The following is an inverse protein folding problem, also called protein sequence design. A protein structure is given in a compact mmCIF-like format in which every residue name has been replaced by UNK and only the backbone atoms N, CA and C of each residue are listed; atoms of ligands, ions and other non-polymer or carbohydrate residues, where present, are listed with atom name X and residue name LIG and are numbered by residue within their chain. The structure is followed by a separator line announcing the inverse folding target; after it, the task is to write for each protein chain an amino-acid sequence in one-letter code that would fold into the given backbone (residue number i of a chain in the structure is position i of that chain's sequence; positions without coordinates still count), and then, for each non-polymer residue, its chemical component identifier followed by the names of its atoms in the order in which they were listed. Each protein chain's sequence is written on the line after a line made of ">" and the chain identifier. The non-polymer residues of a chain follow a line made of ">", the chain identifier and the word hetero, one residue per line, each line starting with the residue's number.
data_IF_061424876399
#
_entry.id   IF_061424876399
#
_cell.length_a   1.000
_cell.length_b   1.000
_cell.length_c   1.000
_cell.angle_alpha   90.00
_cell.angle_beta   90.00
_cell.angle_gamma   90.00
#
_symmetry.space_group_name_H-M   'P 1'
#
loop_
_entity.id
_entity.type
_entity.pdbx_description
1 polymer ?
#
# COMPACT_ATOMS: atom_id res chain seq x y z
N UNK A 1 -23.22 -18.65 -65.57
CA UNK A 1 -21.49 -19.13 -65.85
C UNK A 1 -20.69 -17.74 -65.66
N UNK A 2 -19.31 -18.59 -65.29
CA UNK A 2 -18.25 -17.67 -65.35
C UNK A 2 -18.34 -16.95 -63.73
N UNK A 3 -17.35 -17.47 -62.48
CA UNK A 3 -16.31 -18.01 -62.63
C UNK A 3 -15.89 -18.73 -60.96
N UNK A 4 -15.80 -19.83 -61.20
CA UNK A 4 -14.88 -20.26 -59.97
C UNK A 4 -13.79 -20.59 -60.03
N UNK A 5 -12.95 -19.69 -58.69
CA UNK A 5 -11.58 -20.25 -59.13
C UNK A 5 -11.11 -20.13 -56.86
N UNK A 6 -11.43 -21.45 -56.59
CA UNK A 6 -10.42 -22.15 -55.42
C UNK A 6 -9.43 -21.91 -55.46
N UNK A 7 -9.14 -22.02 -53.64
CA UNK A 7 -7.56 -22.50 -53.30
C UNK A 7 -6.22 -21.66 -53.41
N UNK A 8 -6.08 -20.97 -52.27
CA UNK A 8 -4.92 -21.52 -51.38
C UNK A 8 -4.85 -20.46 -49.97
N UNK A 9 -5.45 -22.02 -49.38
CA UNK A 9 -3.73 -22.59 -48.13
C UNK A 9 -2.98 -21.38 -47.54
N UNK A 10 -3.04 -22.06 -46.02
CA UNK A 10 -2.00 -21.56 -45.01
C UNK A 10 -2.59 -20.55 -44.09
N UNK A 11 -3.16 -20.68 -42.80
CA UNK A 11 -2.49 -21.07 -41.68
C UNK A 11 -1.98 -19.97 -41.53
N UNK A 12 -2.48 -19.42 -40.68
CA UNK A 12 -1.69 -18.10 -39.39
C UNK A 12 -2.51 -19.13 -38.20
N UNK A 13 -2.45 -20.10 -37.62
CA UNK A 13 -1.85 -20.51 -36.70
C UNK A 13 -0.23 -19.57 -36.19
N UNK A 14 -0.58 -18.36 -35.97
CA UNK A 14 0.17 -18.13 -35.28
C UNK A 14 0.36 -18.71 -33.82
N UNK A 15 0.80 -19.76 -33.58
CA UNK A 15 1.34 -20.52 -32.82
C UNK A 15 2.48 -19.54 -32.09
N UNK A 16 2.77 -18.51 -31.25
CA UNK A 16 3.89 -18.19 -30.67
C UNK A 16 3.45 -18.84 -29.74
N UNK A 17 3.52 -20.49 -29.53
CA UNK A 17 4.57 -21.02 -28.77
C UNK A 17 5.41 -20.90 -28.34
N UNK A 18 5.75 -19.67 -27.72
CA UNK A 18 6.94 -19.60 -26.76
C UNK A 18 6.37 -19.20 -25.99
N UNK A 19 6.89 -20.01 -24.70
CA UNK A 19 6.36 -19.32 -23.45
C UNK A 19 7.20 -18.21 -23.34
N UNK A 20 6.49 -16.78 -23.42
CA UNK A 20 6.98 -15.27 -23.42
C UNK A 20 7.21 -15.69 -21.85
N UNK A 21 8.51 -16.00 -21.23
CA UNK A 21 8.44 -15.76 -20.39
C UNK A 21 8.87 -14.20 -19.71
N UNK A 22 7.89 -14.04 -18.61
CA UNK A 22 7.62 -12.47 -18.14
C UNK A 22 8.90 -12.01 -17.49
N UNK A 23 9.12 -11.32 -18.51
CA UNK A 23 10.47 -10.29 -18.06
C UNK A 23 10.16 -9.60 -17.08
N UNK A 24 11.00 -9.05 -16.23
CA UNK A 24 11.51 -8.39 -14.59
C UNK A 24 10.56 -7.14 -15.18
N UNK A 25 10.43 -6.34 -16.35
CA UNK A 25 10.38 -5.06 -16.20
C UNK A 25 8.59 -5.07 -16.76
N UNK A 26 8.11 -6.03 -17.44
CA UNK A 26 6.92 -6.30 -17.95
C UNK A 26 6.31 -6.62 -16.58
N UNK A 27 6.80 -7.67 -15.80
CA UNK A 27 6.59 -7.88 -13.80
C UNK A 27 6.52 -6.37 -13.04
N UNK A 28 7.12 -5.76 -13.11
CA UNK A 28 7.51 -4.43 -12.19
C UNK A 28 6.27 -3.78 -12.84
N UNK A 29 5.91 -3.50 -13.68
CA UNK A 29 4.30 -2.59 -14.54
C UNK A 29 3.16 -2.87 -14.08
N UNK A 30 2.90 -4.53 -14.33
CA UNK A 30 2.10 -5.10 -13.77
C UNK A 30 1.71 -5.22 -12.03
N UNK A 31 2.84 -5.84 -11.53
CA UNK A 31 2.49 -5.05 -10.12
C UNK A 31 2.24 -3.95 -9.69
N UNK A 32 3.00 -2.73 -10.09
CA UNK A 32 2.93 -1.44 -10.12
C UNK A 32 1.24 -1.82 -10.24
N UNK A 33 1.04 -1.52 -10.85
CA UNK A 33 -0.49 -1.52 -11.72
C UNK A 33 -1.71 -2.76 -10.59
N UNK A 34 -1.28 -3.29 -10.85
CA UNK A 34 -2.46 -4.27 -9.41
C UNK A 34 -2.04 -4.21 -8.40
N UNK A 35 -1.22 -3.18 -8.12
CA UNK A 35 -0.81 -3.26 -6.32
C UNK A 35 -1.11 -1.73 -5.88
N UNK A 36 -1.26 -1.00 -6.90
CA UNK A 36 -1.30 0.68 -6.54
C UNK A 36 0.08 1.16 -6.07
N UNK A 37 1.24 0.84 -6.81
CA UNK A 37 2.53 1.30 -6.39
C UNK A 37 2.68 2.60 -6.88
N UNK A 38 3.73 3.55 -6.32
CA UNK A 38 4.04 3.76 -5.30
C UNK A 38 2.58 3.97 -3.82
N UNK A 39 2.57 2.63 -3.04
CA UNK A 39 1.84 2.51 -2.41
C UNK A 39 1.71 3.47 -0.71
N UNK A 40 0.75 3.93 -0.43
CA UNK A 40 0.63 4.73 0.85
C UNK A 40 0.60 3.94 1.87
N UNK A 41 1.23 4.16 2.50
CA UNK A 41 1.67 2.97 4.19
C UNK A 41 0.71 4.41 4.99
N UNK A 42 -0.43 3.76 5.95
CA UNK A 42 -1.41 4.31 6.96
C UNK A 42 -0.68 3.55 8.16
N UNK A 43 -1.06 4.36 9.06
CA UNK A 43 -1.44 4.25 10.12
C UNK A 43 -2.77 5.15 11.08
N UNK A 44 -2.97 3.71 11.56
CA UNK A 44 -4.53 3.52 12.33
C UNK A 44 -4.28 4.48 13.71
N UNK A 45 -4.74 5.62 14.15
CA UNK A 45 -4.86 6.20 15.34
C UNK A 45 -5.96 6.04 16.18
N UNK A 46 -6.25 5.48 17.21
CA UNK A 46 -7.76 5.13 17.88
C UNK A 46 -7.51 6.62 18.69
N UNK A 47 -8.51 7.31 18.39
CA UNK A 47 -8.03 9.03 18.89
C UNK A 47 -8.89 8.93 20.88
N UNK A 48 -9.17 8.34 20.89
CA UNK A 48 -10.35 7.55 22.53
C UNK A 48 -8.95 6.89 22.67
N UNK A 49 -7.83 6.29 22.50
CA UNK A 49 -7.63 5.14 23.48
C UNK A 49 -6.08 5.54 23.92
N UNK A 50 -6.29 5.55 25.63
CA UNK A 50 -5.10 6.22 25.94
C UNK A 50 -3.74 5.46 25.79
N UNK A 51 -3.51 4.29 24.97
CA UNK A 51 -2.51 4.02 24.51
C UNK A 51 -1.96 4.27 23.28
N UNK A 52 -2.73 4.78 22.85
CA UNK A 52 -1.91 5.72 21.36
C UNK A 52 -1.89 7.11 21.75
N UNK A 53 -2.95 7.27 22.48
CA UNK A 53 -2.36 8.86 23.25
C UNK A 53 -1.15 8.77 24.31
N UNK A 54 -0.66 8.00 24.72
CA UNK A 54 0.73 7.92 25.26
C UNK A 54 1.27 7.37 24.33
N UNK A 55 1.43 6.93 23.21
CA UNK A 55 2.81 6.63 22.35
C UNK A 55 2.70 8.24 21.14
N UNK A 56 1.74 8.86 21.24
CA UNK A 56 1.94 9.94 20.78
C UNK A 56 2.55 11.59 21.68
N UNK A 57 2.26 11.26 22.86
CA UNK A 57 2.69 12.31 23.91
C UNK A 57 4.30 11.83 24.42
N UNK A 58 4.74 10.31 23.94
CA UNK A 58 5.77 10.06 24.53
C UNK A 58 6.95 10.69 23.03
N UNK A 59 5.87 10.42 21.86
CA UNK A 59 6.92 11.34 20.96
C UNK A 59 6.78 12.44 21.17
N UNK A 60 7.51 13.15 19.91
CA UNK A 60 7.28 14.96 20.17
C UNK A 60 6.75 14.97 19.14
N UNK A 61 5.14 14.84 18.72
CA UNK A 61 4.31 15.32 17.70
C UNK A 61 3.50 16.25 18.91
N UNK A 62 3.04 16.09 19.75
CA UNK A 62 2.45 17.19 20.63
C UNK A 62 3.55 18.72 20.79
N UNK A 63 4.68 18.53 21.12
CA UNK A 63 5.74 19.17 21.09
C UNK A 63 5.64 20.35 20.08
N UNK A 64 5.61 19.29 18.41
CA UNK A 64 5.69 19.85 17.40
C UNK A 64 4.35 20.62 17.04
N UNK A 65 3.40 20.17 17.31
CA UNK A 65 1.95 21.22 17.54
C UNK A 65 1.29 20.15 16.28
N UNK A 66 1.29 19.25 16.15
CA UNK A 66 0.74 18.06 15.45
C UNK A 66 -0.65 17.42 15.98
N UNK A 67 -0.67 17.76 17.29
CA UNK A 67 -1.65 16.89 18.10
C UNK A 67 -2.02 17.69 19.55
N UNK A 68 -2.89 17.75 20.00
CA UNK A 68 -3.66 17.81 21.36
C UNK A 68 -3.84 16.90 22.13
N UNK A 69 -3.40 16.63 23.54
CA UNK A 69 -4.04 15.23 23.72
C UNK A 69 -4.40 15.73 25.19
N UNK A 70 -5.59 15.60 25.29
CA UNK A 70 -6.56 15.67 26.59
C UNK A 70 -5.62 14.46 27.59
N UNK A 71 -5.11 15.26 28.60
CA UNK A 71 -3.74 14.89 29.77
C UNK A 71 -4.27 14.03 31.06
N UNK A 72 -5.66 14.72 31.02
CA UNK A 72 -6.92 14.15 32.28
C UNK A 72 -8.03 13.64 31.66
N UNK A 73 -8.54 12.26 32.08
CA UNK A 73 -9.68 11.91 31.81
C UNK A 73 -11.15 11.71 32.52
N UNK A 74 -12.08 12.36 32.53
CA UNK A 74 -13.11 11.79 34.10
C UNK A 74 -13.69 10.69 33.35
N UNK A 75 -14.02 9.92 34.45
CA UNK A 75 -14.84 7.96 34.24
C UNK A 75 -16.10 8.69 33.53
N UNK A 76 -16.64 9.75 33.04
CA UNK A 76 -17.81 10.32 32.34
C UNK A 76 -17.30 10.66 30.95
N UNK A 77 -16.12 10.63 30.54
CA UNK A 77 -15.34 10.68 29.40
C UNK A 77 -14.60 9.46 28.56
N UNK A 78 -14.70 8.17 29.17
CA UNK A 78 -14.28 7.23 28.81
C UNK A 78 -15.33 7.25 27.52
N UNK A 79 -14.18 6.45 25.88
CA UNK A 79 -14.84 6.10 25.06
C UNK A 79 -14.75 7.26 24.16
N UNK A 80 -15.10 9.13 24.72
CA UNK A 80 -14.55 9.94 23.97
C UNK A 80 -13.10 10.46 23.54
N UNK A 81 -13.13 10.99 22.24
CA UNK A 81 -11.86 11.42 21.50
C UNK A 81 -10.87 12.17 22.90
N UNK A 82 -9.78 11.95 23.18
CA UNK A 82 -8.59 12.36 23.87
C UNK A 82 -7.21 13.05 23.28
N UNK A 83 -7.53 12.18 21.75
CA UNK A 83 -6.01 12.98 21.28
C UNK A 83 -7.08 14.18 19.52
N UNK A 84 -6.75 15.49 19.80
CA UNK A 84 -7.34 16.01 18.62
C UNK A 84 -5.92 16.95 17.65
N UNK A 85 -6.29 16.33 16.36
CA UNK A 85 -5.49 17.25 15.09
C UNK A 85 -5.54 18.28 15.34
N UNK A 86 -4.35 18.98 14.90
CA UNK A 86 -4.05 20.55 14.57
C UNK A 86 -4.28 20.41 13.16
N UNK A 87 -4.24 22.04 12.67
CA UNK A 87 -4.47 22.18 11.41
C UNK A 87 -2.90 21.67 10.61
N UNK A 88 -1.99 21.69 11.24
CA UNK A 88 -0.14 21.28 10.83
C UNK A 88 -0.56 19.75 10.75
N UNK A 89 -1.53 19.08 11.17
CA UNK A 89 -1.72 17.59 11.02
C UNK A 89 -2.34 17.83 9.64
N UNK A 90 -2.63 18.48 8.74
CA UNK A 90 -4.07 18.03 8.04
C UNK A 90 -3.54 17.11 6.86
N UNK A 91 -2.29 17.66 6.39
CA UNK A 91 -1.46 17.57 5.12
C UNK A 91 -1.23 15.79 5.15
N UNK A 92 -1.57 14.93 6.37
CA UNK A 92 -0.87 13.84 6.58
C UNK A 92 -1.99 13.08 6.86
N UNK A 93 -3.38 13.53 6.90
CA UNK A 93 -4.38 12.97 7.55
C UNK A 93 -5.07 12.38 6.21
N UNK A 94 -5.58 10.89 6.42
CA UNK A 94 -6.59 10.53 5.69
C UNK A 94 -7.92 10.53 5.97
N UNK A 95 -8.86 11.07 4.82
CA UNK A 95 -10.10 11.41 5.24
C UNK A 95 -10.98 10.02 6.26
N UNK A 96 -11.45 10.48 7.26
CA UNK A 96 -12.18 9.13 7.86
C UNK A 96 -13.00 8.78 6.95
N UNK A 97 -13.72 7.11 6.93
CA UNK A 97 -14.67 6.72 6.49
C UNK A 97 -16.07 6.95 7.54
N UNK A 98 -16.93 6.24 7.22
CA UNK A 98 -18.10 6.68 8.34
C UNK A 98 -17.53 5.55 9.57
N UNK A 99 -17.40 3.80 9.34
CA UNK A 99 -16.87 3.45 10.12
C UNK A 99 -15.74 3.79 10.86
N UNK A 100 -14.72 4.39 10.32
CA UNK A 100 -14.13 5.03 11.41
C UNK A 100 -14.09 6.03 12.21
N UNK A 101 -15.17 6.98 11.99
CA UNK A 101 -15.70 8.09 12.88
C UNK A 101 -16.50 7.06 13.94
N UNK A 102 -17.17 6.37 13.66
CA UNK A 102 -17.70 5.45 14.69
C UNK A 102 -16.67 4.88 15.23
N UNK A 103 -15.80 4.20 15.49
CA UNK A 103 -14.89 3.24 15.90
C UNK A 103 -13.35 4.61 16.51
N UNK A 104 -13.86 6.08 16.55
CA UNK A 104 -12.93 6.81 16.82
C UNK A 104 -11.36 7.10 16.54
N UNK A 105 -11.52 6.19 14.77
CA UNK A 105 -10.08 5.85 14.48
C UNK A 105 -9.53 7.47 13.50
N UNK A 106 -8.40 7.75 13.20
CA UNK A 106 -7.98 8.91 12.37
C UNK A 106 -6.81 8.25 11.83
N UNK A 107 -6.75 7.92 10.51
CA UNK A 107 -5.89 7.20 9.78
C UNK A 107 -4.80 8.30 9.32
N UNK A 108 -3.26 8.15 9.45
CA UNK A 108 -2.48 9.09 9.18
C UNK A 108 -1.16 8.37 7.97
N UNK A 109 -0.70 9.46 7.03
CA UNK A 109 -0.20 8.99 6.42
C UNK A 109 1.28 9.16 7.05
N UNK A 110 2.15 8.18 6.94
CA UNK A 110 3.41 6.99 7.51
C UNK A 110 4.44 7.71 6.35
N UNK A 111 4.29 7.43 5.06
CA UNK A 111 5.18 7.38 3.69
C UNK A 111 4.45 6.73 3.10
N UNK A 112 5.49 6.90 1.54
CA UNK A 112 5.02 5.82 0.42
C UNK A 112 6.14 4.76 0.38
N UNK A 113 5.76 3.90 0.23
CA UNK A 113 6.32 2.28 -0.19
C UNK A 113 6.75 2.31 -1.87
N UNK A 114 7.79 1.97 -2.00
CA UNK A 114 8.21 1.73 -3.80
C UNK A 114 8.91 0.52 -4.06
N UNK A 115 8.29 0.03 -5.38
CA UNK A 115 9.59 -1.20 -5.21
C UNK A 115 10.72 -0.72 -6.42
N UNK A 116 11.81 -1.26 -5.28
CA UNK A 116 12.68 -1.17 -5.52
C UNK A 116 14.04 -1.95 -6.49
N UNK A 117 13.40 -3.03 -7.04
CA UNK A 117 14.04 -4.18 -7.63
C UNK A 117 13.33 -5.84 -7.49
N UNK A 118 12.78 -6.01 -9.01
CA UNK A 118 12.11 -7.89 -9.30
C UNK A 118 13.37 -8.41 -9.33
N UNK A 119 13.45 -9.42 -7.98
CA UNK A 119 14.91 -10.10 -7.65
C UNK A 119 13.74 -11.47 -8.75
N UNK A 120 12.98 -11.67 -8.42
CA UNK A 120 12.65 -13.41 -9.33
C UNK A 120 10.72 -12.98 -9.75
N UNK A 121 11.21 -13.90 -11.00
CA UNK A 121 9.88 -13.62 -11.58
C UNK A 121 9.45 -15.28 -11.94
N UNK A 122 8.52 -15.93 -11.32
CA UNK A 122 8.51 -17.77 -11.69
C UNK A 122 6.87 -17.53 -12.24
N UNK A 123 6.60 -18.33 -13.62
CA UNK A 123 5.49 -18.62 -14.46
C UNK A 123 4.90 -19.54 -13.17
N UNK A 124 3.58 -19.52 -13.15
CA UNK A 124 2.91 -20.89 -12.42
C UNK A 124 2.70 -22.03 -13.78
N UNK A 125 2.40 -22.76 -13.48
CA UNK A 125 2.27 -24.51 -14.42
C UNK A 125 1.29 -24.02 -15.57
N UNK A 126 -0.18 -22.86 -15.25
CA UNK A 126 -0.95 -22.85 -15.89
C UNK A 126 -0.45 -21.49 -16.48
N UNK A 127 0.08 -21.16 -16.79
CA UNK A 127 1.11 -20.17 -17.66
C UNK A 127 0.27 -18.82 -17.72
N UNK A 128 -1.27 -18.50 -16.91
CA UNK A 128 -1.92 -17.63 -16.18
C UNK A 128 -1.79 -15.83 -15.39
N UNK A 129 -0.54 -16.89 -14.86
CA UNK A 129 -0.15 -16.32 -13.85
C UNK A 129 1.50 -16.40 -13.30
N UNK A 130 1.99 -15.49 -12.69
CA UNK A 130 2.97 -15.57 -12.47
C UNK A 130 3.83 -15.64 -10.32
N UNK A 131 4.79 -16.00 -10.14
CA UNK A 131 5.19 -15.68 -8.56
C UNK A 131 6.08 -14.27 -8.71
N UNK A 132 5.87 -13.68 -8.55
CA UNK A 132 7.15 -12.18 -8.76
C UNK A 132 7.65 -12.14 -6.84
N UNK A 133 8.91 -12.39 -6.66
CA UNK A 133 9.63 -11.78 -6.10
C UNK A 133 10.44 -10.53 -5.93
N UNK A 134 10.02 -9.19 -4.80
CA UNK A 134 10.32 -7.81 -4.94
C UNK A 134 10.81 -7.40 -3.77
N UNK A 135 12.25 -6.23 -3.92
CA UNK A 135 12.10 -5.49 -3.00
C UNK A 135 11.36 -4.24 -2.57
N UNK A 136 10.88 -3.69 -1.72
CA UNK A 136 10.22 -2.42 -1.84
C UNK A 136 10.92 -1.55 -0.65
N UNK A 137 11.08 -0.28 -1.14
CA UNK A 137 11.70 0.63 0.16
C UNK A 137 10.92 1.81 0.30
N UNK A 138 10.43 2.12 1.66
CA UNK A 138 9.70 3.10 2.14
C UNK A 138 10.36 4.29 2.32
N UNK A 139 9.90 5.21 1.49
CA UNK A 139 10.30 6.38 1.38
C UNK A 139 9.48 7.96 1.68
N UNK A 140 9.60 9.17 2.17
CA UNK A 140 8.91 10.25 1.87
C UNK A 140 7.81 9.96 3.53
N UNK A 141 8.90 9.91 4.54
CA UNK A 141 8.68 9.47 5.92
C UNK A 141 8.05 10.68 6.39
N UNK A 142 7.06 10.71 6.99
CA UNK A 142 5.97 11.62 7.61
C UNK A 142 6.42 11.98 8.88
N UNK A 143 5.80 12.86 10.19
CA UNK A 143 6.49 13.13 11.20
C UNK A 143 5.39 11.58 12.40
N UNK A 144 4.24 11.03 11.62
CA UNK A 144 3.57 10.03 12.16
C UNK A 144 4.67 9.36 12.03
N UNK A 145 5.57 8.65 11.45
CA UNK A 145 6.72 7.33 11.46
C UNK A 145 6.77 6.82 12.49
N UNK A 146 7.10 7.96 13.39
CA UNK A 146 7.74 7.81 14.63
C UNK A 146 6.74 6.98 15.77
N UNK A 147 5.54 6.98 15.46
CA UNK A 147 4.47 5.94 16.07
C UNK A 147 3.74 5.01 15.19
N UNK A 148 4.32 4.64 14.22
CA UNK A 148 3.45 3.64 13.43
C UNK A 148 3.84 2.49 13.76
N UNK A 149 5.59 1.71 14.77
CA UNK A 149 5.72 0.77 15.05
C UNK A 149 6.46 0.15 13.95
N UNK A 150 6.64 0.80 12.37
CA UNK A 150 7.54 0.34 11.41
C UNK A 150 9.24 0.33 12.01
N UNK A 151 9.76 -0.84 12.09
CA UNK A 151 11.20 -0.83 12.04
C UNK A 151 12.08 0.27 11.01
N UNK A 152 13.16 0.68 11.68
CA UNK A 152 14.08 1.71 10.85
C UNK A 152 14.48 1.09 9.55
N UNK A 153 14.69 0.12 9.53
CA UNK A 153 14.79 -0.96 8.19
C UNK A 153 14.20 -1.05 7.10
N UNK A 154 13.90 -0.73 5.80
CA UNK A 154 14.88 -0.78 4.90
C UNK A 154 15.36 -1.68 4.06
N UNK A 155 14.25 -2.19 3.01
CA UNK A 155 14.40 -3.17 2.07
C UNK A 155 13.47 -4.00 2.96
N UNK A 156 12.37 -4.37 2.51
CA UNK A 156 11.47 -5.46 2.27
C UNK A 156 11.47 -6.40 1.52
N UNK A 157 11.93 -7.86 1.53
CA UNK A 157 11.31 -8.49 0.68
C UNK A 157 9.92 -9.51 0.53
N UNK A 158 9.30 -9.24 -0.50
CA UNK A 158 8.17 -9.67 -0.84
C UNK A 158 7.94 -10.56 -1.80
N UNK A 159 6.75 -11.62 -1.84
CA UNK A 159 6.51 -12.40 -2.73
C UNK A 159 4.46 -11.70 -2.97
N UNK A 160 4.64 -11.71 -4.31
CA UNK A 160 3.35 -11.58 -5.10
C UNK A 160 2.89 -12.29 -6.08
N UNK A 161 1.75 -13.02 -6.25
CA UNK A 161 1.19 -13.69 -7.53
C UNK A 161 0.51 -12.39 -8.45
N UNK A 162 1.14 -12.22 -9.44
CA UNK A 162 0.29 -11.26 -10.33
C UNK A 162 -0.29 -12.28 -11.41
N UNK A 163 -1.51 -12.02 -11.42
CA UNK A 163 -2.42 -12.49 -12.94
C UNK A 163 -2.37 -11.64 -14.76
N UNK A 164 -2.16 -12.27 -15.08
CA UNK A 164 -1.97 -11.85 -16.81
C UNK A 164 -3.18 -11.61 -17.77
N UNK A 165 -3.74 -11.90 -16.88
CA UNK A 165 -5.47 -11.63 -18.13
C UNK A 165 -5.58 -10.08 -17.98
#
# INVERSE_FOLDING_TARGET
>A
MKNLCYLFISILLFTACGSKDLDKATALKLLEEQKDYPKTIENDIYIADPVDATKLFESDLEKQGYVKIAHTQKLADVGKPIITFTDKAKPFLIPQSAKDRKNNIQRVKVGEEFITEIVNVKMEDNGESALVEYKSLLKGKTPFFVVSGIGKSGHHKQHYKIDLH
#
